data_IF_786530407681
#
_entry.id   IF_786530407681
#
_cell.length_a   1.000
_cell.length_b   1.000
_cell.length_c   1.000
_cell.angle_alpha   90.00
_cell.angle_beta   90.00
_cell.angle_gamma   90.00
#
_symmetry.space_group_name_H-M   'P 1'
#
loop_
_entity.id
_entity.type
_entity.pdbx_description
1 polymer ?
#
# COMPACT_ATOMS: atom_id res chain seq x y z
N UNK A 1 -13.56 6.87 12.49
CA UNK A 1 -11.81 7.03 12.66
C UNK A 1 -11.06 6.96 12.14
N UNK A 2 -10.66 7.60 11.75
CA UNK A 2 -9.26 8.69 10.75
C UNK A 2 -8.27 6.88 11.07
N UNK A 3 -8.31 6.10 9.70
CA UNK A 3 -6.97 5.31 9.72
C UNK A 3 -5.94 5.58 9.84
N UNK A 4 -4.83 6.06 10.79
CA UNK A 4 -3.57 6.67 10.55
C UNK A 4 -2.70 5.48 10.58
N UNK A 5 -1.94 5.99 9.90
CA UNK A 5 -0.24 5.07 9.71
C UNK A 5 0.82 6.10 9.36
N UNK A 6 1.72 5.79 10.13
CA UNK A 6 2.62 7.06 9.78
C UNK A 6 4.21 6.59 8.71
N UNK A 7 4.78 7.21 8.30
CA UNK A 7 5.87 6.92 7.29
C UNK A 7 7.47 8.32 7.28
N UNK A 8 7.75 8.23 8.39
CA UNK A 8 8.56 8.75 9.63
C UNK A 8 10.19 9.23 8.69
N UNK A 9 10.13 7.93 7.54
CA UNK A 9 11.62 7.86 7.10
C UNK A 9 11.49 8.72 5.89
N UNK A 10 12.50 9.35 5.62
CA UNK A 10 12.94 9.74 3.91
C UNK A 10 12.49 9.18 2.82
N UNK A 11 12.42 9.32 1.68
CA UNK A 11 12.45 8.74 0.57
C UNK A 11 13.69 8.05 0.28
N UNK A 12 14.98 8.29 0.61
CA UNK A 12 16.19 8.04 0.46
C UNK A 12 16.52 6.68 1.86
N UNK A 13 15.49 6.62 2.66
CA UNK A 13 15.71 5.58 3.55
C UNK A 13 14.46 4.76 2.98
N UNK A 14 13.51 4.60 2.42
CA UNK A 14 12.50 4.10 2.04
C UNK A 14 12.89 3.06 0.91
N UNK A 15 13.77 4.13 0.10
CA UNK A 15 14.08 3.27 -0.97
C UNK A 15 14.87 2.44 -0.98
N UNK A 16 16.44 2.43 -0.03
CA UNK A 16 17.36 1.69 0.93
C UNK A 16 16.93 0.27 1.63
N UNK A 17 15.60 0.95 2.26
CA UNK A 17 14.66 -0.66 2.96
C UNK A 17 13.72 -1.22 1.75
N UNK A 18 13.30 -0.58 0.58
CA UNK A 18 12.27 -1.58 0.26
C UNK A 18 12.97 -2.17 -1.20
N UNK A 19 14.00 -2.03 -1.17
CA UNK A 19 15.33 -2.06 -2.49
C UNK A 19 14.72 -1.16 -3.83
N UNK A 20 14.36 -0.01 -3.69
CA UNK A 20 13.83 0.93 -4.69
C UNK A 20 14.66 1.97 -5.08
N UNK A 21 14.22 2.48 -6.49
CA UNK A 21 15.34 3.80 -6.33
C UNK A 21 14.42 5.20 -6.12
N UNK A 22 15.05 5.84 -5.60
CA UNK A 22 14.73 7.29 -5.17
C UNK A 22 13.41 8.02 -6.22
N UNK A 23 14.21 7.95 -7.76
CA UNK A 23 13.34 8.30 -8.64
C UNK A 23 13.23 9.80 -8.54
N UNK A 24 13.91 10.33 -7.60
CA UNK A 24 13.46 12.04 -7.99
C UNK A 24 12.90 12.26 -6.55
N UNK A 25 11.93 11.54 -5.78
CA UNK A 25 10.91 11.96 -4.57
C UNK A 25 11.54 12.27 -3.87
N UNK A 26 10.92 13.40 -3.00
CA UNK A 26 11.54 14.47 -2.36
C UNK A 26 10.73 14.32 -0.74
N UNK A 27 10.16 13.06 -0.11
CA UNK A 27 9.23 12.40 0.82
C UNK A 27 10.43 12.92 2.25
N UNK A 28 9.90 13.68 3.03
CA UNK A 28 10.58 13.95 4.07
C UNK A 28 10.62 13.52 5.20
N UNK A 29 9.70 12.61 5.45
CA UNK A 29 9.21 11.64 6.48
C UNK A 29 8.05 12.70 7.32
N UNK A 30 7.16 11.66 7.79
CA UNK A 30 5.67 12.10 8.80
C UNK A 30 4.69 11.32 9.15
N UNK A 31 3.80 11.80 9.45
CA UNK A 31 2.45 11.26 9.47
C UNK A 31 1.40 11.66 8.66
N UNK A 32 0.74 10.25 8.36
CA UNK A 32 0.18 10.22 7.06
C UNK A 32 -1.36 10.43 7.01
N UNK A 33 -1.98 11.56 6.72
CA UNK A 33 -3.17 11.73 7.21
C UNK A 33 -4.33 10.80 5.49
N UNK A 34 -5.66 10.60 5.36
CA UNK A 34 -6.23 10.22 4.57
C UNK A 34 -6.46 11.68 3.23
N UNK A 35 -5.94 11.56 2.12
CA UNK A 35 -5.94 12.37 0.87
C UNK A 35 -4.79 13.19 1.21
N UNK A 36 -3.75 12.46 1.40
CA UNK A 36 -2.37 13.89 0.79
C UNK A 36 -1.72 12.61 0.59
N UNK A 37 -0.27 13.54 -0.41
CA UNK A 37 0.04 12.33 -0.98
C UNK A 37 1.70 12.16 -0.38
N UNK A 38 1.54 10.54 -0.85
CA UNK A 38 2.91 10.09 0.09
C UNK A 38 3.61 9.19 -1.04
N UNK A 39 4.88 8.49 -0.58
CA UNK A 39 5.00 8.08 -1.97
C UNK A 39 5.02 6.53 -2.00
N UNK A 40 4.82 5.48 -2.54
CA UNK A 40 4.40 4.07 -2.57
C UNK A 40 5.49 3.62 -3.72
N UNK A 41 5.81 2.43 -3.43
CA UNK A 41 7.06 1.81 -4.05
C UNK A 41 6.52 0.87 -5.84
N UNK A 42 6.47 1.48 -6.54
CA UNK A 42 6.12 0.64 -8.19
C UNK A 42 6.54 -0.31 -9.00
N UNK A 43 6.69 -1.40 -9.32
CA UNK A 43 7.87 -1.83 -10.21
C UNK A 43 7.37 -1.74 -11.70
N UNK A 44 8.25 -1.97 -12.86
CA UNK A 44 7.87 -1.84 -13.84
C UNK A 44 9.34 -2.66 -14.53
N UNK A 45 9.38 -2.92 -15.89
CA UNK A 45 10.39 -3.70 -16.60
C UNK A 45 11.32 -2.84 -16.91
N UNK A 46 11.41 -1.45 -17.08
CA UNK A 46 12.48 -0.72 -17.37
C UNK A 46 13.36 -0.23 -16.58
N UNK A 47 12.72 0.21 -15.27
CA UNK A 47 12.93 1.08 -14.00
C UNK A 47 13.10 0.16 -13.20
N UNK A 48 12.47 -1.27 -12.84
CA UNK A 48 12.73 -1.36 -11.62
C UNK A 48 11.95 -0.80 -10.76
N UNK A 49 11.67 -1.59 -9.29
CA UNK A 49 11.17 -1.12 -8.03
C UNK A 49 11.48 0.79 -8.20
N UNK A 50 10.51 1.44 -8.16
CA UNK A 50 11.35 2.84 -7.89
C UNK A 50 9.86 3.83 -6.95
N UNK A 51 10.00 4.45 -6.01
CA UNK A 51 9.49 5.37 -5.52
C UNK A 51 8.61 6.41 -6.63
N UNK A 52 7.29 6.31 -6.16
CA UNK A 52 6.28 7.77 -7.00
C UNK A 52 5.17 8.30 -6.22
N UNK A 53 5.16 9.68 -5.36
CA UNK A 53 4.12 9.87 -5.23
C UNK A 53 2.77 9.99 -5.75
N UNK A 54 1.75 9.55 -4.74
CA UNK A 54 0.15 9.38 -4.99
C UNK A 54 -0.46 9.73 -3.74
N UNK A 55 -1.72 9.90 -3.86
CA UNK A 55 -2.91 10.10 -3.31
C UNK A 55 -3.16 9.32 -2.37
N UNK A 56 -2.79 9.03 -1.10
CA UNK A 56 -3.64 7.98 -0.48
C UNK A 56 -5.16 7.88 -0.07
N UNK A 57 -6.38 7.79 -0.90
CA UNK A 57 -7.48 7.21 -1.09
C UNK A 57 -7.97 7.10 -2.47
N UNK A 58 -8.43 6.29 -3.04
CA UNK A 58 -8.78 6.21 -4.38
C UNK A 58 -10.31 6.72 -4.36
N UNK A 59 -10.20 7.53 -5.76
CA UNK A 59 -11.56 8.28 -5.82
C UNK A 59 -13.17 7.18 -5.90
N UNK A 60 -13.53 7.31 -5.23
CA UNK A 60 -14.97 6.47 -5.36
C UNK A 60 -15.81 6.07 -6.81
N UNK A 61 -16.51 4.95 -6.81
CA UNK A 61 -17.15 4.70 -8.30
C UNK A 61 -17.64 5.87 -8.76
N UNK A 62 -18.22 6.25 -9.31
CA UNK A 62 -18.68 7.60 -10.36
C UNK A 62 -20.33 7.67 -10.03
N UNK A 63 -20.78 6.02 -9.11
CA UNK A 63 -22.19 6.12 -8.90
C UNK A 63 -21.98 6.27 -7.19
N UNK A 64 -21.21 6.54 -6.73
CA UNK A 64 -21.41 7.20 -5.51
C UNK A 64 -22.12 8.40 -5.12
N UNK A 65 -22.79 7.88 -3.38
CA UNK A 65 -24.25 9.21 -3.12
C UNK A 65 -22.95 10.37 -2.65
N UNK A 66 -22.18 10.14 -2.06
CA UNK A 66 -21.26 11.45 -1.17
C UNK A 66 -19.87 11.33 -2.02
N UNK A 67 -19.10 12.34 -1.77
CA UNK A 67 -17.73 12.30 -2.38
C UNK A 67 -17.13 12.09 -1.18
N UNK A 68 -16.23 10.52 -1.26
CA UNK A 68 -15.57 10.32 -0.07
C UNK A 68 -14.15 9.70 -1.00
N UNK A 69 -12.59 9.17 -0.20
CA UNK A 69 -11.76 8.60 -0.81
C UNK A 69 -12.04 7.18 0.00
N UNK A 70 -11.55 6.23 -0.58
CA UNK A 70 -11.34 4.83 -0.66
C UNK A 70 -9.61 4.88 -0.54
N UNK A 71 -9.15 4.35 0.87
CA UNK A 71 -7.96 4.56 1.66
C UNK A 71 -7.55 3.28 1.52
N UNK A 72 -8.64 1.99 1.69
CA UNK A 72 -8.62 0.67 1.97
C UNK A 72 -9.28 -0.17 1.36
N UNK A 73 -8.76 -1.51 0.41
CA UNK A 73 -9.13 -2.56 -0.23
C UNK A 73 -9.25 -3.73 0.80
N UNK A 74 -10.26 -3.89 1.13
CA UNK A 74 -11.11 -5.24 2.11
C UNK A 74 -11.66 -6.00 1.78
N UNK A 75 -12.11 -6.31 0.52
CA UNK A 75 -12.94 -7.32 -0.30
C UNK A 75 -12.35 -7.24 -1.36
N UNK A 76 -11.36 -8.62 -1.58
CA UNK A 76 -10.70 -8.30 -2.84
C UNK A 76 -11.06 -9.36 -3.25
N UNK A 77 -12.46 -9.38 -3.75
CA UNK A 77 -13.59 -10.19 -4.85
C UNK A 77 -14.52 -8.96 -5.22
N UNK A 78 -14.16 -7.71 -4.86
CA UNK A 78 -15.00 -6.41 -5.30
C UNK A 78 -14.65 -5.85 -6.51
N UNK A 79 -15.57 -6.27 -7.79
CA UNK A 79 -15.77 -5.94 -8.72
C UNK A 79 -15.61 -4.63 -9.14
N UNK A 80 -15.04 -3.72 -8.09
CA UNK A 80 -14.27 -2.41 -8.46
C UNK A 80 -12.77 -2.48 -7.96
N UNK A 81 -12.66 -3.69 -7.73
CA UNK A 81 -11.06 -3.93 -7.53
C UNK A 81 -10.38 -4.74 -8.54
N UNK A 82 -11.31 -5.68 -8.35
CA UNK A 82 -10.52 -7.47 -9.56
C UNK A 82 -9.81 -7.29 -10.87
N UNK A 83 -10.41 -6.15 -11.21
CA UNK A 83 -9.31 -5.67 -12.30
C UNK A 83 -8.23 -4.90 -11.78
N UNK A 84 -8.39 -3.91 -11.30
CA UNK A 84 -6.51 -3.88 -10.49
C UNK A 84 -5.80 -5.07 -9.97
N UNK A 85 -6.39 -6.02 -8.96
CA UNK A 85 -5.46 -7.02 -8.74
C UNK A 85 -5.38 -8.10 -9.29
N UNK A 86 -5.87 -8.16 -10.75
CA UNK A 86 -5.32 -9.16 -11.72
C UNK A 86 -4.59 -8.42 -12.45
N UNK A 87 -4.38 -7.06 -12.69
CA UNK A 87 -3.31 -6.71 -13.71
C UNK A 87 -2.17 -5.87 -12.49
N UNK A 88 -0.84 -6.62 -12.69
CA UNK A 88 0.28 -6.60 -11.50
C UNK A 88 0.70 -5.05 -11.80
N UNK A 89 0.73 -4.62 -12.94
CA UNK A 89 0.92 -3.05 -13.09
C UNK A 89 0.43 -2.38 -11.92
N UNK A 90 -0.96 -2.46 -11.41
CA UNK A 90 -1.41 -1.90 -10.43
C UNK A 90 -1.48 -1.75 -9.05
N UNK A 91 -0.08 -2.85 -9.00
CA UNK A 91 -0.01 -2.88 -7.69
C UNK A 91 1.73 -2.39 -6.74
N UNK A 92 1.32 -1.53 -5.92
CA UNK A 92 2.72 -1.04 -5.04
C UNK A 92 2.73 -1.65 -3.79
N UNK A 93 3.83 -1.57 -3.02
CA UNK A 93 4.76 -1.74 -1.82
C UNK A 93 4.03 -0.07 -1.40
N UNK A 94 3.25 -0.19 0.02
CA UNK A 94 3.07 1.10 0.92
C UNK A 94 4.02 0.95 1.79
N UNK A 95 5.16 1.89 1.97
CA UNK A 95 5.92 2.39 2.90
C UNK A 95 5.67 2.27 4.42
N UNK A 96 5.82 1.70 5.31
CA UNK A 96 4.91 2.50 6.45
C UNK A 96 5.88 2.22 7.59
N UNK A 97 6.25 3.60 8.99
CA UNK A 97 7.06 2.87 9.45
C UNK A 97 6.11 2.86 10.65
N UNK A 98 4.73 2.81 11.18
CA UNK A 98 3.64 2.55 11.82
C UNK A 98 2.30 2.35 11.53
N UNK A 99 1.37 1.96 12.04
CA UNK A 99 0.52 1.72 12.03
C UNK A 99 -0.94 2.00 13.04
N UNK A 100 -1.83 2.20 13.45
CA UNK A 100 -2.89 2.04 14.33
C UNK A 100 -3.56 0.49 14.67
N UNK A 101 -3.20 -0.06 15.62
CA UNK A 101 -3.73 -1.34 15.88
C UNK A 101 -4.21 -1.31 17.03
N UNK A 102 -5.85 -1.72 17.39
CA UNK A 102 -6.56 -1.56 18.44
C UNK A 102 -6.63 -0.38 19.28
N UNK A 103 -5.79 0.67 18.47
CA UNK A 103 -6.27 1.83 19.13
C UNK A 103 -4.22 2.23 19.79
N UNK A 104 -3.55 1.37 19.73
CA UNK A 104 -2.17 1.82 19.69
C UNK A 104 -1.67 1.25 18.60
N UNK A 105 0.07 1.92 18.69
CA UNK A 105 1.01 2.12 17.07
C UNK A 105 1.59 1.10 17.60
N UNK A 106 1.56 0.48 16.30
CA UNK A 106 2.21 -0.96 15.85
C UNK A 106 3.55 -0.15 14.70
N UNK A 107 5.01 -1.27 15.54
CA UNK A 107 6.07 -0.60 15.11
C UNK A 107 6.71 -2.17 15.04
N UNK A 108 7.63 -2.09 14.04
CA UNK A 108 8.24 -3.51 13.67
C UNK A 108 9.91 -3.18 13.82
N UNK A 109 10.33 -3.39 14.99
CA UNK A 109 11.66 -3.42 15.51
C UNK A 109 12.88 -3.65 15.31
N UNK A 110 12.67 -4.75 14.32
CA UNK A 110 14.09 -5.48 13.07
C UNK A 110 14.10 -4.56 12.18
N UNK A 111 12.51 -3.82 11.09
CA UNK A 111 12.40 -3.42 10.31
C UNK A 111 11.39 -1.94 10.48
N UNK A 112 12.79 -0.87 10.76
CA UNK A 112 11.85 0.58 10.66
C UNK A 112 11.25 0.59 9.87
N UNK A 113 11.50 0.74 8.71
CA UNK A 113 10.65 1.12 7.48
C UNK A 113 9.94 -0.34 6.60
N UNK A 114 8.72 -0.49 6.91
CA UNK A 114 8.60 -2.00 6.30
C UNK A 114 7.28 -1.70 5.67
N UNK A 115 6.71 -2.74 4.72
CA UNK A 115 5.66 -2.79 3.20
C UNK A 115 4.79 -3.80 4.10
N UNK A 116 3.92 -2.87 2.98
CA UNK A 116 2.20 -3.24 2.84
C UNK A 116 2.23 -3.41 1.55
N UNK A 117 0.53 -4.41 1.26
CA UNK A 117 0.01 -4.50 0.27
C UNK A 117 -0.61 -3.49 -0.25
N UNK A 118 -0.30 -2.71 -1.48
CA UNK A 118 -1.37 -1.40 -1.98
C UNK A 118 -1.64 -1.67 -3.37
N UNK A 119 -2.86 -1.21 -3.76
CA UNK A 119 -2.80 -1.03 -5.15
C UNK A 119 -3.26 0.15 -5.40
N UNK A 120 -3.07 0.83 -6.78
CA UNK A 120 -2.74 2.44 -7.08
C UNK A 120 -3.89 2.21 -8.51
N UNK A 121 -3.94 3.20 -8.84
CA UNK A 121 -4.98 3.94 -9.83
C UNK A 121 -4.61 5.23 -10.51
N UNK A 122 -4.27 5.32 -11.70
CA UNK A 122 -4.23 6.79 -12.46
C UNK A 122 -5.42 6.88 -12.94
N UNK A 123 -6.17 7.58 -11.89
CA UNK A 123 -7.68 8.29 -12.52
C UNK A 123 -7.11 9.72 -13.25
N UNK A 124 -8.07 10.70 -12.97
CA UNK A 124 -7.97 12.17 -12.24
C UNK A 124 -6.88 12.44 -11.62
N UNK A 125 -7.01 11.67 -10.35
CA UNK A 125 -5.93 12.11 -9.18
C UNK A 125 -5.18 11.01 -9.74
N UNK A 126 -3.96 10.39 -9.18
CA UNK A 126 -3.36 9.40 -8.96
C UNK A 126 -3.33 8.81 -7.31
N UNK A 127 -3.72 8.14 -7.39
CA UNK A 127 -4.12 7.61 -5.88
C UNK A 127 -3.75 6.21 -6.11
N UNK A 128 -3.51 5.88 -4.28
CA UNK A 128 -3.79 4.50 -4.14
C UNK A 128 -4.32 4.15 -2.78
N UNK A 129 -4.87 2.91 -2.49
CA UNK A 129 -5.64 2.05 -1.21
C UNK A 129 -4.28 1.21 -1.15
N UNK A 130 -4.81 0.70 0.50
CA UNK A 130 -3.97 -0.46 0.98
C UNK A 130 -4.62 -1.29 1.60
N UNK A 131 -3.93 -2.75 1.18
CA UNK A 131 -5.32 -3.71 1.29
C UNK A 131 -5.24 -4.17 2.81
N UNK A 132 -6.10 -4.17 3.43
CA UNK A 132 -5.98 -4.81 4.43
C UNK A 132 -6.88 -6.23 4.45
N UNK A 133 -6.69 -6.97 5.92
CA UNK A 133 -6.74 -8.32 5.84
C UNK A 133 -7.47 -8.54 7.79
N UNK A 134 -7.78 -9.84 7.99
CA UNK A 134 -8.04 -10.02 9.21
C UNK A 134 -9.55 -9.81 9.34
N UNK A 135 -9.99 -10.77 10.29
CA UNK A 135 -11.34 -10.46 10.89
C UNK A 135 -11.93 -9.71 11.91
N UNK A 136 -12.69 -9.32 11.67
CA UNK A 136 -12.85 -8.08 12.83
C UNK A 136 -12.51 -6.86 12.98
N UNK A 137 -10.97 -6.49 13.00
CA UNK A 137 -10.21 -5.65 13.19
C UNK A 137 -8.84 -5.66 11.97
N UNK A 138 -9.81 -4.91 10.46
CA UNK A 138 -8.97 -5.36 9.96
C UNK A 138 -7.57 -4.35 9.57
N UNK A 139 -6.24 -4.87 9.39
CA UNK A 139 -5.00 -4.48 9.68
C UNK A 139 -4.18 -4.26 8.14
N UNK A 140 -3.45 -3.59 7.71
CA UNK A 140 -2.55 -3.74 6.48
C UNK A 140 -2.13 -5.06 6.28
N UNK A 141 -1.77 -5.34 5.22
CA UNK A 141 -1.23 -6.57 4.88
C UNK A 141 0.57 -6.21 4.34
N UNK A 142 0.82 -6.76 5.83
CA UNK A 142 2.28 -6.62 5.37
C UNK A 142 2.89 -7.68 4.90
N UNK A 143 3.89 -7.15 4.27
CA UNK A 143 4.78 -8.32 3.15
C UNK A 143 6.15 -8.07 3.98
N UNK A 144 6.97 -9.05 3.87
CA UNK A 144 8.01 -9.81 3.73
C UNK A 144 9.00 -9.11 2.46
N UNK A 145 10.38 -9.12 2.72
CA UNK A 145 11.43 -8.87 1.21
C UNK A 145 11.10 -10.14 0.82
N UNK A 146 10.91 -11.37 0.87
CA UNK A 146 10.47 -12.67 0.02
C UNK A 146 9.24 -12.68 -0.53
N UNK A 147 8.83 -11.82 -0.31
CA UNK A 147 7.29 -11.51 -0.78
C UNK A 147 6.67 -10.32 -1.87
N UNK A 148 7.84 -9.57 -2.13
CA UNK A 148 7.71 -8.38 -2.65
C UNK A 148 7.40 -8.58 -4.23
N UNK A 149 8.30 -9.92 -4.73
CA UNK A 149 8.04 -10.18 -6.03
C UNK A 149 7.32 -10.86 -6.40
N UNK A 150 6.34 -11.81 -5.31
CA UNK A 150 5.39 -12.46 -5.41
C UNK A 150 4.32 -11.76 -5.42
N UNK A 151 3.86 -10.03 -4.41
CA UNK A 151 2.89 -9.28 -4.83
C UNK A 151 2.92 -8.39 -6.17
N UNK A 152 4.52 -7.87 -6.27
CA UNK A 152 3.99 -7.39 -7.48
C UNK A 152 4.15 -7.81 -9.12
N UNK A 153 4.49 -9.17 -9.17
CA UNK A 153 4.52 -9.88 -10.53
C UNK A 153 3.69 -10.95 -10.61
N UNK A 154 3.89 -11.79 -9.65
CA UNK A 154 2.84 -12.85 -9.45
C UNK A 154 1.33 -12.47 -10.06
N UNK A 155 0.96 -13.76 -10.44
CA UNK A 155 -0.55 -13.67 -10.93
C UNK A 155 -1.12 -13.85 -9.59
N UNK A 156 -2.76 -13.39 -9.64
CA UNK A 156 -3.50 -12.95 -9.03
C UNK A 156 -4.03 -14.53 -7.80
N UNK A 157 -3.44 -15.22 -8.13
CA UNK A 157 -4.10 -16.06 -7.57
C UNK A 157 -2.51 -16.49 -6.66
N UNK A 158 -1.53 -16.74 -7.42
CA UNK A 158 -0.41 -16.79 -6.11
C UNK A 158 -0.27 -15.76 -5.29
N UNK A 159 -0.72 -14.30 -5.51
CA UNK A 159 -0.73 -12.97 -4.73
C UNK A 159 -1.61 -13.50 -3.80
N UNK A 160 -3.34 -13.93 -4.08
CA UNK A 160 -4.23 -13.67 -2.77
C UNK A 160 -3.47 -14.89 -1.62
N UNK A 161 -2.98 -15.55 -1.65
CA UNK A 161 -1.90 -16.68 -1.02
C UNK A 161 -1.24 -15.66 0.48
N UNK A 162 -0.96 -14.59 0.19
CA UNK A 162 -0.27 -13.76 1.24
C UNK A 162 -1.23 -13.76 2.13
N UNK A 163 -2.45 -12.65 1.98
CA UNK A 163 -3.84 -12.83 2.63
C UNK A 163 -3.72 -13.43 3.65
N UNK A 164 -3.95 -14.96 3.46
CA UNK A 164 -4.27 -16.05 4.17
C UNK A 164 -3.20 -16.18 5.18
N UNK A 165 -2.22 -16.26 4.42
CA UNK A 165 -0.75 -16.76 5.64
C UNK A 165 -0.90 -15.12 6.45
N UNK A 166 -1.13 -14.18 6.08
CA UNK A 166 -1.10 -13.14 7.10
C UNK A 166 -2.28 -13.03 8.07
N UNK A 167 -3.68 -13.86 7.95
CA UNK A 167 -5.00 -13.70 9.14
C UNK A 167 -4.34 -15.06 10.23
N UNK A 168 -3.33 -15.63 10.00
CA UNK A 168 -3.30 -16.95 10.31
C UNK A 168 -1.69 -16.26 11.86
N UNK A 169 -1.15 -15.31 11.68
CA UNK A 169 0.00 -14.84 12.40
C UNK A 169 -0.38 -13.24 13.44
#
# INVERSE_FOLDING_TARGET
>A
MSAAYRLEATAAQIAQSLRADVAGDVWPGGQVSPASYVPVVVSNREKGRHLVPRLWGVPPPPNARDPYVVPFVRNLDSPFWIGNLRHTQFRCLVPMTGFLRRGEWFTATDQPVFACAGLWRDSEIPSFAIITCGEGQPMPLLLTPETYDIWLHADFKLARKLVGSAASA
#
